data_IF_195396753552
#
_entry.id   IF_195396753552
#
_cell.length_a   1.000
_cell.length_b   1.000
_cell.length_c   1.000
_cell.angle_alpha   90.00
_cell.angle_beta   90.00
_cell.angle_gamma   90.00
#
_symmetry.space_group_name_H-M   'P 1'
#
loop_
_entity.id
_entity.type
_entity.pdbx_description
1 polymer ?
#
# COMPACT_ATOMS: atom_id res chain seq x y z
N UNK A 1 -47.66 30.49 -27.91
CA UNK A 1 -47.18 31.70 -26.96
C UNK A 1 -48.03 32.93 -26.98
N UNK A 2 -48.46 33.32 -25.97
CA UNK A 2 -48.81 34.62 -25.57
C UNK A 2 -48.48 36.05 -26.15
N UNK A 3 -49.44 36.35 -27.21
CA UNK A 3 -48.67 37.82 -28.02
C UNK A 3 -48.34 38.62 -27.01
N UNK A 4 -47.54 39.24 -26.54
CA UNK A 4 -47.07 40.57 -25.79
C UNK A 4 -47.58 41.69 -26.84
N UNK A 5 -48.57 42.70 -26.14
CA UNK A 5 -49.56 43.51 -26.72
C UNK A 5 -48.93 44.62 -26.36
N UNK A 6 -48.46 45.06 -25.19
CA UNK A 6 -48.42 46.30 -24.18
C UNK A 6 -46.85 46.13 -23.36
N UNK A 7 -46.72 47.50 -23.02
CA UNK A 7 -45.20 47.64 -22.52
C UNK A 7 -45.18 47.14 -21.14
N UNK A 8 -46.37 47.16 -20.67
CA UNK A 8 -46.88 46.28 -19.18
C UNK A 8 -46.73 44.82 -19.09
N UNK A 9 -46.87 44.16 -20.28
CA UNK A 9 -47.34 42.62 -20.38
C UNK A 9 -45.45 42.51 -20.86
N UNK A 10 -44.69 43.39 -21.28
CA UNK A 10 -43.44 42.74 -21.51
C UNK A 10 -42.89 42.96 -20.26
N UNK A 11 -42.82 43.88 -19.65
CA UNK A 11 -42.05 43.79 -18.39
C UNK A 11 -42.35 42.44 -16.88
N UNK A 12 -43.85 42.59 -17.08
CA UNK A 12 -44.34 41.28 -16.48
C UNK A 12 -43.69 39.84 -17.20
N UNK A 13 -43.51 40.24 -18.70
CA UNK A 13 -43.05 38.35 -18.78
C UNK A 13 -41.56 38.51 -18.58
N UNK A 14 -40.60 39.72 -18.51
CA UNK A 14 -39.79 39.92 -18.57
C UNK A 14 -39.02 39.26 -16.62
N UNK A 15 -40.02 40.11 -16.06
CA UNK A 15 -39.93 39.77 -14.08
C UNK A 15 -40.27 37.88 -14.40
N UNK A 16 -41.13 37.73 -14.77
CA UNK A 16 -41.29 35.82 -14.92
C UNK A 16 -39.95 34.94 -15.01
N UNK A 17 -39.44 35.52 -16.19
CA UNK A 17 -38.78 35.11 -17.35
C UNK A 17 -37.09 34.81 -16.10
N UNK A 18 -36.63 36.25 -15.55
CA UNK A 18 -36.19 36.42 -14.70
C UNK A 18 -36.00 35.74 -13.31
N UNK A 19 -36.99 35.38 -12.94
CA UNK A 19 -37.23 34.59 -11.71
C UNK A 19 -37.20 33.23 -12.12
N UNK A 20 -37.50 32.95 -12.91
CA UNK A 20 -37.70 31.11 -13.47
C UNK A 20 -35.98 30.87 -13.76
N UNK A 21 -35.43 31.85 -14.52
CA UNK A 21 -33.75 31.73 -14.51
C UNK A 21 -32.75 31.73 -13.31
N UNK A 22 -33.01 32.30 -12.46
CA UNK A 22 -32.73 32.78 -11.09
C UNK A 22 -32.69 31.22 -10.31
N UNK A 23 -34.18 30.53 -10.58
CA UNK A 23 -34.48 29.26 -10.11
C UNK A 23 -33.66 28.03 -10.93
N UNK A 24 -34.24 28.14 -11.50
CA UNK A 24 -33.44 27.52 -12.57
C UNK A 24 -31.98 27.19 -12.53
N UNK A 25 -31.41 28.31 -12.50
CA UNK A 25 -29.68 28.38 -12.04
C UNK A 25 -29.51 27.96 -10.46
N UNK A 26 -30.42 28.11 -9.59
CA UNK A 26 -29.86 27.80 -8.58
C UNK A 26 -30.42 25.93 -7.97
N UNK A 27 -31.37 25.63 -8.91
CA UNK A 27 -31.62 24.13 -9.30
C UNK A 27 -30.65 23.28 -9.74
N UNK A 28 -29.71 24.10 -10.86
CA UNK A 28 -28.36 23.63 -11.58
C UNK A 28 -27.26 23.29 -10.91
N UNK A 29 -27.32 24.46 -9.75
CA UNK A 29 -25.82 24.42 -8.85
C UNK A 29 -26.12 23.36 -8.11
N UNK A 30 -27.23 23.11 -7.57
CA UNK A 30 -27.50 22.22 -6.63
C UNK A 30 -27.74 20.94 -6.64
N UNK A 31 -28.36 20.61 -7.84
CA UNK A 31 -28.24 19.21 -8.90
C UNK A 31 -26.15 18.96 -9.18
N UNK A 32 -25.40 19.59 -9.16
CA UNK A 32 -24.04 20.01 -9.67
C UNK A 32 -23.43 19.50 -8.40
N UNK A 33 -23.32 20.68 -7.75
CA UNK A 33 -22.74 19.89 -6.02
C UNK A 33 -22.78 18.88 -5.61
N UNK A 34 -24.78 18.21 -5.76
CA UNK A 34 -24.83 16.92 -5.16
C UNK A 34 -24.18 15.82 -6.34
N UNK A 35 -23.95 15.78 -7.36
CA UNK A 35 -23.17 14.82 -7.93
C UNK A 35 -22.00 14.96 -7.97
N UNK A 36 -21.31 15.97 -7.70
CA UNK A 36 -19.83 16.18 -7.45
C UNK A 36 -19.57 16.10 -6.06
N UNK A 37 -20.04 15.61 -4.89
CA UNK A 37 -20.61 15.22 -3.55
C UNK A 37 -20.44 13.89 -3.69
N UNK A 38 -21.53 12.85 -4.89
CA UNK A 38 -21.34 11.65 -5.18
C UNK A 38 -20.37 10.89 -5.19
N UNK A 39 -19.30 11.85 -6.45
CA UNK A 39 -18.48 11.40 -7.24
C UNK A 39 -17.08 11.87 -6.31
N UNK A 40 -17.24 12.00 -4.99
CA UNK A 40 -15.82 12.15 -4.21
C UNK A 40 -15.65 10.92 -3.62
N UNK A 41 -14.71 10.53 -3.88
CA UNK A 41 -13.97 8.73 -3.93
C UNK A 41 -14.64 8.67 -2.36
N UNK A 42 -14.61 8.80 -1.05
CA UNK A 42 -15.11 8.59 -0.03
C UNK A 42 -16.49 7.89 -0.29
N UNK A 43 -17.49 8.59 -0.61
CA UNK A 43 -18.77 8.47 -1.01
C UNK A 43 -19.08 7.35 -2.15
N UNK A 44 -17.56 6.88 -3.43
CA UNK A 44 -17.70 6.00 -3.80
C UNK A 44 -17.17 4.66 -3.40
N UNK A 45 -16.71 5.04 -2.56
CA UNK A 45 -16.20 3.73 -1.48
C UNK A 45 -17.05 3.27 -0.82
N UNK A 46 -17.73 4.14 0.42
CA UNK A 46 -18.95 3.33 1.01
C UNK A 46 -19.98 2.49 0.29
N UNK A 47 -20.72 2.89 -1.14
CA UNK A 47 -21.05 2.41 -1.51
C UNK A 47 -20.37 0.70 -2.18
N UNK A 48 -19.04 1.05 -2.73
CA UNK A 48 -18.23 -0.34 -3.12
C UNK A 48 -17.75 -0.97 -1.78
N UNK A 49 -18.32 -0.33 -0.54
CA UNK A 49 -17.48 -1.25 0.26
C UNK A 49 -19.10 -2.34 1.43
N UNK A 50 -20.36 -1.44 1.05
CA UNK A 50 -21.23 -2.76 1.45
C UNK A 50 -21.00 -3.74 0.29
N UNK A 51 -21.28 -3.34 -0.92
CA UNK A 51 -21.01 -4.58 -2.19
C UNK A 51 -19.88 -5.90 -1.76
N UNK A 52 -18.94 -5.09 -1.23
CA UNK A 52 -17.72 -6.05 -0.94
C UNK A 52 -18.08 -6.98 0.22
N UNK A 53 -18.60 -6.35 1.36
CA UNK A 53 -18.57 -7.01 2.32
C UNK A 53 -19.96 -8.08 2.44
N UNK A 54 -20.96 -7.99 1.37
CA UNK A 54 -21.75 -8.51 1.14
C UNK A 54 -21.69 -10.03 -0.10
N UNK A 55 -20.40 -9.58 -0.56
CA UNK A 55 -19.84 -10.69 -1.61
C UNK A 55 -18.93 -11.82 -0.89
N UNK A 56 -19.32 -13.40 -0.94
CA UNK A 56 -18.04 -13.71 -0.08
C UNK A 56 -16.53 -14.22 -1.20
N UNK A 57 -16.67 -13.96 -1.95
CA UNK A 57 -15.61 -14.11 -3.38
C UNK A 57 -14.89 -12.55 -3.02
N UNK A 58 -15.34 -11.51 -2.92
CA UNK A 58 -14.89 -10.34 -2.92
C UNK A 58 -14.03 -10.05 -1.67
N UNK A 59 -14.37 -10.29 -0.64
CA UNK A 59 -13.70 -10.85 0.63
C UNK A 59 -12.69 -11.66 0.40
N UNK A 60 -12.99 -12.93 0.20
CA UNK A 60 -11.82 -13.96 -0.63
C UNK A 60 -10.55 -13.42 -1.06
N UNK A 61 -10.99 -12.54 -1.99
CA UNK A 61 -9.76 -11.66 -2.96
C UNK A 61 -9.18 -10.50 -2.30
N UNK A 62 -9.63 -9.76 -1.43
CA UNK A 62 -9.28 -8.93 -0.38
C UNK A 62 -8.50 -9.21 0.76
N UNK A 63 -8.39 -10.59 1.58
CA UNK A 63 -7.60 -11.68 2.30
C UNK A 63 -6.40 -11.52 1.87
N UNK A 64 -6.47 -12.26 0.52
CA UNK A 64 -5.43 -12.44 -0.21
C UNK A 64 -4.50 -11.78 -0.80
N UNK A 65 -5.53 -10.80 -1.19
CA UNK A 65 -4.31 -9.10 -1.83
C UNK A 65 -3.93 -8.67 -0.57
N UNK A 66 -4.34 -8.58 0.39
CA UNK A 66 -4.20 -8.12 1.48
C UNK A 66 -2.72 -8.61 1.96
N UNK A 67 -3.12 -10.28 2.44
CA UNK A 67 -1.82 -10.90 2.48
C UNK A 67 -0.79 -10.77 1.33
N UNK A 68 -0.86 -10.81 0.25
CA UNK A 68 0.35 -10.69 -0.40
C UNK A 68 1.23 -9.24 -0.36
N UNK A 69 -0.07 -7.62 0.11
CA UNK A 69 0.49 -6.60 0.22
C UNK A 69 1.18 -6.52 1.86
N UNK A 70 0.84 -7.24 2.83
CA UNK A 70 1.62 -7.31 3.83
C UNK A 70 2.62 -8.02 3.89
N UNK A 71 2.71 -9.22 2.96
CA UNK A 71 4.09 -10.22 2.75
C UNK A 71 5.17 -9.29 2.07
N UNK A 72 4.32 -8.80 0.65
CA UNK A 72 5.49 -7.56 -0.12
C UNK A 72 5.74 -6.50 0.79
N UNK A 73 5.06 -6.12 1.86
CA UNK A 73 5.33 -4.85 2.66
C UNK A 73 6.47 -5.04 3.83
N UNK A 74 6.54 -6.63 4.25
CA UNK A 74 7.21 -7.06 5.10
C UNK A 74 8.37 -7.46 4.35
N UNK A 75 8.18 -8.14 3.54
CA UNK A 75 9.60 -8.47 2.46
C UNK A 75 10.23 -6.85 1.87
N UNK A 76 9.02 -5.96 1.99
CA UNK A 76 10.18 -4.86 1.48
C UNK A 76 10.39 -4.12 2.41
N UNK A 77 10.12 -4.02 3.55
CA UNK A 77 10.76 -3.71 5.07
C UNK A 77 11.86 -4.52 5.84
N UNK A 78 11.71 -5.63 5.37
CA UNK A 78 12.70 -6.69 6.24
C UNK A 78 13.81 -6.89 5.25
N UNK A 79 13.67 -6.80 3.58
CA UNK A 79 14.60 -7.25 2.53
C UNK A 79 14.62 -5.96 2.15
N UNK A 80 14.09 -5.19 1.67
CA UNK A 80 14.77 -3.97 0.53
C UNK A 80 14.78 -2.72 1.21
N UNK A 81 14.52 -2.43 2.46
CA UNK A 81 14.48 -1.28 3.07
C UNK A 81 16.02 -2.06 4.03
N UNK A 82 17.10 -0.59 4.05
CA UNK A 82 17.98 -0.50 4.56
C UNK A 82 19.32 -1.53 4.63
N UNK A 83 19.99 -1.02 3.87
CA UNK A 83 21.58 -1.63 4.14
C UNK A 83 22.25 -1.55 5.35
N UNK A 84 21.87 -3.04 6.29
CA UNK A 84 22.53 -3.38 7.12
C UNK A 84 22.41 -4.40 8.25
N UNK A 85 21.67 -5.59 7.77
CA UNK A 85 22.72 -6.78 8.22
C UNK A 85 22.28 -7.31 9.37
N UNK A 86 20.69 -7.22 9.59
CA UNK A 86 20.39 -7.73 11.39
C UNK A 86 20.02 -9.10 11.32
N UNK A 87 19.94 -9.51 9.97
CA UNK A 87 19.60 -11.18 9.86
C UNK A 87 20.95 -11.76 9.89
N UNK A 88 21.26 -11.65 8.98
CA UNK A 88 23.31 -12.07 8.83
C UNK A 88 23.66 -11.95 10.18
N UNK A 89 23.23 -10.33 11.14
CA UNK A 89 24.07 -10.48 12.17
C UNK A 89 23.39 -11.06 13.14
N UNK A 90 22.41 -11.31 13.55
CA UNK A 90 21.50 -12.63 14.53
C UNK A 90 21.80 -14.05 14.26
N UNK A 91 22.41 -14.35 12.89
CA UNK A 91 22.73 -15.70 12.29
C UNK A 91 24.27 -16.14 12.80
N UNK A 92 24.98 -14.78 12.56
CA UNK A 92 26.32 -14.55 12.74
C UNK A 92 26.28 -14.73 14.26
N UNK A 93 25.27 -14.10 15.32
CA UNK A 93 25.81 -13.99 16.64
C UNK A 93 25.25 -15.47 17.30
N UNK A 94 24.44 -16.40 16.22
CA UNK A 94 23.87 -17.47 17.39
C UNK A 94 25.72 -18.04 16.40
N UNK A 95 25.72 -18.01 15.35
CA UNK A 95 27.03 -19.15 14.83
C UNK A 95 28.15 -18.68 16.09
N UNK A 96 28.16 -17.31 16.35
CA UNK A 96 29.58 -17.18 17.18
C UNK A 96 29.40 -17.60 18.73
N UNK A 97 28.09 -17.40 19.25
CA UNK A 97 28.11 -17.95 20.39
C UNK A 97 28.17 -19.54 20.60
N UNK A 98 27.85 -20.37 19.43
CA UNK A 98 27.87 -21.62 19.35
C UNK A 98 29.59 -21.79 19.18
N UNK A 99 30.11 -21.22 18.57
CA UNK A 99 31.95 -21.49 18.36
C UNK A 99 32.49 -21.12 19.75
N UNK A 100 31.92 -20.03 20.21
CA UNK A 100 32.86 -19.97 21.61
C UNK A 100 32.14 -20.62 22.61
N UNK A 101 31.05 -21.33 22.73
CA UNK A 101 30.91 -22.25 23.69
C UNK A 101 31.77 -23.76 23.20
N UNK A 102 31.34 -23.87 22.36
CA UNK A 102 32.43 -25.14 22.43
C UNK A 102 33.71 -25.08 22.36
N UNK A 103 34.34 -23.75 21.77
CA UNK A 103 35.92 -23.65 22.60
C UNK A 103 36.47 -23.39 23.86
N UNK A 104 35.28 -22.81 24.60
CA UNK A 104 35.42 -23.25 25.94
C UNK A 104 35.13 -24.36 27.06
N UNK A 105 34.56 -25.47 26.06
CA UNK A 105 34.39 -26.45 26.72
C UNK A 105 35.16 -27.78 26.12
N UNK A 106 35.60 -27.94 24.39
CA UNK A 106 36.84 -28.59 24.27
C UNK A 106 37.60 -28.17 23.34
N UNK A 107 38.86 -27.07 23.95
CA UNK A 107 39.55 -25.99 23.08
C UNK A 107 40.58 -27.17 21.98
N UNK A 108 40.75 -28.02 22.22
CA UNK A 108 42.00 -28.97 21.30
C UNK A 108 41.21 -29.51 20.21
N UNK A 109 40.13 -29.67 20.60
CA UNK A 109 39.02 -30.48 19.13
C UNK A 109 38.78 -29.48 18.34
N UNK A 110 38.65 -27.80 18.70
CA UNK A 110 37.90 -26.80 17.94
C UNK A 110 39.33 -26.35 17.19
N UNK A 111 40.36 -26.24 17.58
CA UNK A 111 41.68 -25.83 16.65
C UNK A 111 42.15 -27.12 16.02
N UNK A 112 41.53 -28.26 16.22
CA UNK A 112 42.42 -29.58 15.28
C UNK A 112 41.49 -29.33 14.24
N UNK A 113 40.16 -28.96 14.27
CA UNK A 113 38.90 -28.90 13.41
C UNK A 113 39.40 -27.42 12.97
N UNK A 114 39.39 -26.35 13.23
CA UNK A 114 39.90 -25.05 12.59
C UNK A 114 41.17 -24.85 11.80
N UNK A 115 42.11 -25.83 12.65
CA UNK A 115 42.93 -26.08 11.99
C UNK A 115 43.36 -26.86 10.41
N UNK A 116 42.43 -27.93 10.36
CA UNK A 116 42.21 -28.57 9.18
C UNK A 116 41.48 -27.68 8.14
N UNK A 117 40.38 -26.83 8.46
CA UNK A 117 39.74 -26.29 7.76
C UNK A 117 40.57 -24.90 7.30
N UNK A 118 41.56 -24.40 8.17
CA UNK A 118 42.24 -23.40 7.27
C UNK A 118 43.72 -24.05 6.50
N UNK A 119 43.61 -25.24 6.74
CA UNK A 119 44.55 -26.09 6.02
C UNK A 119 44.26 -26.18 5.02
N UNK A 120 43.18 -26.72 4.67
CA UNK A 120 42.20 -27.06 2.88
C UNK A 120 42.30 -25.55 2.58
N UNK A 121 41.48 -24.71 3.10
CA UNK A 121 41.59 -23.28 2.58
C UNK A 121 42.85 -22.81 1.77
N UNK A 122 43.55 -22.74 2.77
CA UNK A 122 45.40 -22.41 2.57
C UNK A 122 46.04 -23.12 1.43
N UNK A 123 45.61 -24.37 1.89
CA UNK A 123 46.78 -24.94 0.91
C UNK A 123 46.51 -25.41 -0.53
N UNK A 124 45.13 -24.95 -0.87
CA UNK A 124 44.28 -24.78 -2.31
C UNK A 124 45.39 -24.00 -3.39
N UNK A 125 46.61 -23.15 -2.70
CA UNK A 125 46.90 -22.47 -3.40
C UNK A 125 48.23 -22.28 -3.59
N UNK A 126 49.20 -23.89 -3.45
CA UNK A 126 50.83 -24.16 -3.77
C UNK A 126 51.00 -25.15 -4.26
N UNK A 127 50.06 -25.98 -5.05
CA UNK A 127 50.80 -26.90 -6.08
C UNK A 127 49.87 -27.03 -7.31
N UNK A 128 49.76 -26.28 -8.09
CA UNK A 128 50.15 -26.09 -9.63
C UNK A 128 52.13 -25.77 -9.48
N UNK A 129 53.04 -26.82 -9.25
CA UNK A 129 54.23 -26.91 -9.97
C UNK A 129 54.57 -27.84 -9.52
#
# INVERSE_FOLDING_TARGET
MKKISSTYELNEAINSLSLQQSNQGKLLKDQFLTTIRYFKPANLIKETFDEVVNSPELVKNIVSTSLGITTGFITKKVIIRNSGNILLKLIGNIIQIGVTTAIATHPDEVKAAGGKIINLLFNRNHKNQ
#
